data_IF_358018403892
#
_entry.id   IF_358018403892
#
_cell.length_a   1.000
_cell.length_b   1.000
_cell.length_c   1.000
_cell.angle_alpha   90.00
_cell.angle_beta   90.00
_cell.angle_gamma   90.00
#
_symmetry.space_group_name_H-M   'P 1'
#
loop_
_entity.id
_entity.type
_entity.pdbx_description
1 polymer ?
#
# COMPACT_ATOMS: atom_id res chain seq x y z
N UNK A 1 -1.08 14.84 13.39
CA UNK A 1 -1.89 15.74 12.18
C UNK A 1 -0.38 17.11 11.47
N UNK A 2 -0.84 17.15 10.36
CA UNK A 2 -0.14 18.34 10.12
C UNK A 2 -0.81 18.69 8.58
N UNK A 3 -0.45 20.03 8.59
CA UNK A 3 -1.08 20.85 7.41
C UNK A 3 0.09 19.97 6.20
N UNK A 4 -1.18 19.89 4.79
CA UNK A 4 -0.39 19.51 3.77
C UNK A 4 0.67 20.15 3.14
N UNK A 5 0.07 21.67 2.75
CA UNK A 5 0.26 22.74 1.83
C UNK A 5 1.94 23.17 2.99
N UNK A 6 1.90 23.28 4.04
CA UNK A 6 2.98 23.64 4.57
C UNK A 6 4.24 22.81 5.12
N UNK A 7 3.72 21.72 5.74
CA UNK A 7 4.03 20.39 6.09
C UNK A 7 4.04 20.48 7.91
N UNK A 8 3.69 21.92 8.38
CA UNK A 8 3.20 22.26 9.82
C UNK A 8 3.06 20.87 11.09
N UNK A 9 3.46 20.67 11.93
CA UNK A 9 2.74 19.47 12.55
C UNK A 9 1.78 20.50 13.73
N UNK A 10 0.69 20.48 13.29
CA UNK A 10 -0.60 20.94 13.84
C UNK A 10 -1.04 19.98 15.14
N UNK A 11 -0.73 19.11 15.62
CA UNK A 11 -0.86 17.69 16.62
C UNK A 11 0.27 16.77 16.78
N UNK A 12 0.76 16.44 17.58
CA UNK A 12 1.09 15.07 17.45
C UNK A 12 0.47 14.55 19.43
N UNK A 13 0.12 13.01 19.22
CA UNK A 13 -0.09 12.41 20.49
C UNK A 13 0.72 11.20 20.57
N UNK A 14 0.92 10.57 21.37
CA UNK A 14 0.82 9.15 21.40
C UNK A 14 0.13 8.40 23.51
N UNK A 15 -0.31 7.21 23.10
CA UNK A 15 -0.86 6.74 24.02
C UNK A 15 0.45 6.17 24.88
N UNK A 16 0.48 6.34 26.49
CA UNK A 16 1.58 5.52 27.02
C UNK A 16 1.15 4.32 27.16
N UNK A 17 2.33 3.50 27.50
CA UNK A 17 2.46 2.10 27.55
C UNK A 17 3.00 1.73 28.59
N UNK A 18 2.89 0.97 29.80
CA UNK A 18 3.97 0.78 30.83
C UNK A 18 3.84 1.92 31.64
N UNK A 19 3.68 2.85 31.51
CA UNK A 19 4.29 4.24 32.35
C UNK A 19 5.68 4.65 31.42
N UNK A 20 5.62 4.06 30.18
CA UNK A 20 6.43 4.63 29.07
C UNK A 20 6.82 6.04 28.78
N UNK A 21 7.58 7.10 28.65
CA UNK A 21 7.05 8.31 27.77
C UNK A 21 7.97 8.62 26.72
N UNK A 22 7.75 7.28 26.11
CA UNK A 22 8.92 7.71 24.22
C UNK A 22 7.47 7.57 23.89
N UNK A 23 7.40 8.83 22.39
CA UNK A 23 6.75 9.24 21.35
C UNK A 23 6.59 8.29 20.47
N UNK A 24 6.13 6.93 20.62
CA UNK A 24 5.79 5.91 20.10
C UNK A 24 5.53 6.43 18.39
N UNK A 25 4.48 7.54 18.21
CA UNK A 25 4.56 7.97 16.68
C UNK A 25 5.63 8.28 16.44
N UNK A 26 6.88 8.30 16.59
CA UNK A 26 8.24 9.14 16.22
C UNK A 26 9.00 7.85 16.66
N UNK A 27 8.89 6.87 17.69
CA UNK A 27 10.51 6.20 17.52
C UNK A 27 9.83 4.66 16.96
N UNK A 28 8.71 4.28 17.46
CA UNK A 28 8.18 2.75 16.83
C UNK A 28 8.21 2.35 15.98
N UNK A 29 8.90 1.62 15.24
CA UNK A 29 9.10 1.06 13.46
C UNK A 29 7.63 -0.21 13.96
N UNK A 30 6.99 0.10 12.19
CA UNK A 30 5.89 -0.42 11.87
C UNK A 30 5.88 -0.70 10.36
N UNK A 31 5.40 -1.78 10.40
CA UNK A 31 4.95 -2.37 8.83
C UNK A 31 3.45 -1.91 8.50
N UNK A 32 3.56 -0.46 7.41
CA UNK A 32 1.98 -0.01 7.28
C UNK A 32 1.06 -0.47 6.09
N UNK A 33 1.23 -1.83 5.97
CA UNK A 33 0.44 -2.59 5.65
C UNK A 33 -0.11 -2.18 4.24
N UNK A 34 -1.48 -2.44 4.07
CA UNK A 34 -2.69 -1.62 3.44
C UNK A 34 -2.01 -0.24 2.61
N UNK A 35 -1.94 0.81 3.83
CA UNK A 35 -1.55 2.03 3.69
C UNK A 35 -0.29 2.55 2.44
N UNK A 36 0.33 1.63 2.76
CA UNK A 36 1.34 2.00 1.55
C UNK A 36 0.98 1.47 0.10
N UNK A 37 -0.19 1.20 -0.40
CA UNK A 37 -0.95 0.52 -1.59
C UNK A 37 -0.51 1.93 -2.51
N UNK A 38 -1.33 2.97 -1.97
CA UNK A 38 -1.53 4.30 -3.16
C UNK A 38 -0.02 4.81 -3.71
N UNK A 39 0.91 4.77 -2.89
CA UNK A 39 2.15 4.91 -3.38
C UNK A 39 2.85 4.25 -4.40
N UNK A 40 2.38 3.03 -4.35
CA UNK A 40 2.67 1.45 -5.22
C UNK A 40 1.79 1.94 -6.25
N UNK A 41 0.77 2.31 -6.27
CA UNK A 41 -0.24 2.60 -7.34
C UNK A 41 0.23 4.31 -8.21
N UNK A 42 0.28 5.37 -7.89
CA UNK A 42 1.46 6.45 -7.82
C UNK A 42 2.65 6.41 -8.73
N UNK A 43 3.14 5.09 -8.12
CA UNK A 43 4.49 5.03 -8.83
C UNK A 43 3.97 4.17 -10.40
N UNK A 44 3.10 2.80 -10.45
CA UNK A 44 3.00 2.79 -11.39
C UNK A 44 2.35 4.03 -12.96
N UNK A 45 1.20 4.75 -11.87
CA UNK A 45 0.68 6.37 -12.96
C UNK A 45 1.84 6.73 -13.63
N UNK A 46 2.55 7.10 -12.30
CA UNK A 46 3.67 8.35 -12.78
C UNK A 46 4.84 7.93 -13.90
N UNK A 47 5.16 5.98 -13.48
CA UNK A 47 6.05 5.24 -14.69
C UNK A 47 5.43 5.27 -15.54
N UNK A 48 4.53 5.68 -16.03
CA UNK A 48 3.55 4.70 -17.30
C UNK A 48 3.25 3.34 -16.82
N UNK A 49 3.23 2.63 -16.10
CA UNK A 49 3.38 1.06 -15.91
C UNK A 49 2.25 0.04 -15.99
N UNK A 50 1.05 1.49 -15.88
CA UNK A 50 -0.19 1.09 -15.59
C UNK A 50 -1.37 2.39 -15.87
N UNK A 51 -2.24 2.13 -16.62
CA UNK A 51 -3.52 2.95 -16.25
C UNK A 51 -4.56 2.86 -15.15
N UNK A 52 -5.17 3.48 -14.55
CA UNK A 52 -6.58 3.34 -13.53
C UNK A 52 -7.41 2.09 -14.19
N UNK A 53 -7.23 1.99 -15.62
CA UNK A 53 -8.19 0.96 -16.03
C UNK A 53 -7.72 0.00 -16.15
N UNK A 54 -6.59 -0.27 -16.21
CA UNK A 54 -6.18 -1.74 -16.43
C UNK A 54 -6.13 -2.34 -15.18
N UNK A 55 -6.74 -3.60 -16.13
CA UNK A 55 -6.95 -5.14 -15.42
C UNK A 55 -6.32 -6.03 -14.76
N UNK A 56 -6.47 -6.61 -13.72
CA UNK A 56 -5.58 -7.89 -13.14
C UNK A 56 -6.59 -8.72 -12.66
N UNK A 57 -6.08 -9.73 -13.07
CA UNK A 57 -7.18 -11.03 -12.37
C UNK A 57 -6.97 -11.13 -10.94
N UNK A 58 -7.72 -11.01 -9.64
CA UNK A 58 -6.92 -11.46 -8.24
C UNK A 58 -7.48 -12.43 -7.60
N UNK A 59 -7.30 -13.77 -8.79
CA UNK A 59 -7.20 -15.25 -8.68
C UNK A 59 -8.31 -15.80 -7.43
N UNK A 60 -9.66 -15.25 -7.79
CA UNK A 60 -10.85 -15.19 -6.92
C UNK A 60 -10.54 -15.28 -5.23
N UNK A 61 -9.43 -14.38 -4.99
CA UNK A 61 -8.73 -13.92 -3.38
C UNK A 61 -7.71 -15.23 -2.66
N UNK A 62 -7.38 -15.98 -3.58
CA UNK A 62 -6.02 -17.08 -2.95
C UNK A 62 -5.25 -16.71 -4.26
N UNK A 63 -4.11 -16.29 -4.14
CA UNK A 63 -2.95 -16.26 -5.02
C UNK A 63 -1.21 -16.58 -4.28
N UNK A 64 -0.91 -18.17 -4.90
CA UNK A 64 0.02 -18.71 -4.83
C UNK A 64 1.00 -18.18 -5.78
N UNK A 65 2.33 -17.21 -4.64
CA UNK A 65 3.35 -17.07 -5.50
C UNK A 65 4.64 -17.48 -5.48
N UNK A 66 5.41 -18.43 -5.55
CA UNK A 66 5.97 -19.30 -5.03
C UNK A 66 5.70 -19.97 -3.70
N UNK A 67 6.50 -20.10 -2.29
CA UNK A 67 6.25 -20.64 -1.56
C UNK A 67 4.81 -19.88 -0.77
N UNK A 68 4.69 -18.15 -1.30
CA UNK A 68 3.83 -18.01 -0.28
C UNK A 68 2.71 -17.46 -1.06
N UNK A 69 1.60 -17.98 0.04
CA UNK A 69 0.07 -17.51 -0.17
C UNK A 69 -0.38 -16.71 0.33
N UNK A 70 -0.72 -15.58 -1.09
CA UNK A 70 -1.63 -14.01 -0.85
C UNK A 70 -3.10 -14.52 -0.90
N UNK A 71 -3.65 -13.38 0.20
CA UNK A 71 -4.95 -13.58 0.37
C UNK A 71 -5.92 -12.20 0.04
N UNK A 72 -6.63 -12.07 -0.42
CA UNK A 72 -7.41 -10.91 -0.42
C UNK A 72 -8.71 -11.12 0.99
N UNK A 73 -9.38 -10.32 1.20
CA UNK A 73 -10.03 -10.80 2.65
C UNK A 73 -11.89 -10.79 1.85
N UNK A 74 -12.01 -10.99 0.28
CA UNK A 74 -12.58 -11.08 -0.61
C UNK A 74 -12.66 -11.89 -1.75
N UNK A 75 -13.22 -12.67 -2.37
CA UNK A 75 -12.98 -13.59 -3.38
C UNK A 75 -13.29 -12.25 -4.52
N UNK A 76 -12.47 -11.62 -5.39
CA UNK A 76 -12.73 -11.06 -6.48
C UNK A 76 -12.06 -11.34 -7.53
N UNK A 77 -12.49 -11.46 -8.70
CA UNK A 77 -12.42 -12.18 -10.28
C UNK A 77 -11.27 -11.19 -10.58
N UNK A 78 -11.72 -10.27 -12.30
CA UNK A 78 -11.06 -9.28 -12.93
C UNK A 78 -11.17 -7.98 -11.79
N UNK A 79 -10.31 -7.65 -11.70
CA UNK A 79 -10.40 -5.80 -11.08
C UNK A 79 -9.63 -4.49 -11.65
N UNK A 80 -10.15 -3.64 -11.95
CA UNK A 80 -8.78 -2.22 -12.51
C UNK A 80 -8.04 -1.55 -11.47
N UNK A 81 -7.28 -1.24 -11.94
CA UNK A 81 -6.35 -0.45 -10.81
C UNK A 81 -6.96 0.18 -9.97
N UNK A 82 -7.97 1.37 -9.82
CA UNK A 82 -8.98 1.81 -9.33
C UNK A 82 -9.49 1.02 -8.76
N UNK A 83 -10.21 -0.07 -8.89
CA UNK A 83 -10.87 -1.27 -7.74
C UNK A 83 -9.81 -1.82 -7.08
N UNK A 84 -8.56 -2.38 -7.19
CA UNK A 84 -7.92 -3.00 -6.73
C UNK A 84 -7.46 -1.89 -5.03
N UNK A 85 -7.36 -0.61 -5.63
CA UNK A 85 -6.97 0.31 -4.24
C UNK A 85 -8.46 0.57 -3.56
N UNK A 86 -9.38 0.41 -4.13
CA UNK A 86 -10.90 0.67 -3.30
C UNK A 86 -10.71 -0.59 -2.86
N UNK A 87 -10.85 -1.88 -3.32
CA UNK A 87 -10.88 -2.88 -2.71
C UNK A 87 -9.92 -3.40 -1.57
N UNK A 88 -8.60 -3.02 -1.60
CA UNK A 88 -7.53 -3.26 -1.20
C UNK A 88 -6.95 -4.85 -1.19
N UNK A 89 -7.11 -5.17 -2.73
CA UNK A 89 -6.65 -5.99 -3.16
C UNK A 89 -5.77 -6.70 -2.80
N UNK A 90 -4.60 -7.78 -1.89
CA UNK A 90 -3.36 -7.65 -1.86
C UNK A 90 -3.09 -8.56 -3.31
N UNK A 91 -3.74 -9.27 -3.81
CA UNK A 91 -3.34 -10.09 -5.09
C UNK A 91 -3.27 -9.17 -6.21
N UNK A 92 -4.59 -8.43 -6.78
CA UNK A 92 -4.48 -7.42 -7.57
C UNK A 92 -3.29 -6.63 -7.29
N UNK A 93 -2.65 -6.10 -6.31
CA UNK A 93 -1.89 -5.14 -5.92
C UNK A 93 -0.06 -5.50 -6.11
N UNK A 94 -0.27 -7.19 -5.31
CA UNK A 94 1.57 -7.93 -5.72
C UNK A 94 1.43 -7.48 -7.24
N UNK A 95 0.50 -8.30 -8.39
CA UNK A 95 0.55 -8.20 -9.40
C UNK A 95 0.85 -7.59 -10.46
N UNK A 96 -0.01 -6.06 -9.93
CA UNK A 96 0.09 -5.16 -10.90
C UNK A 96 1.32 -4.13 -10.30
N UNK A 97 2.03 -4.33 -9.15
CA UNK A 97 3.58 -3.97 -9.28
C UNK A 97 4.75 -5.04 -9.47
N UNK A 98 4.49 -6.01 -9.97
CA UNK A 98 5.69 -6.35 -10.96
C UNK A 98 6.02 -5.66 -11.93
N UNK A 99 5.14 -4.58 -12.90
CA UNK A 99 5.78 -3.76 -14.00
C UNK A 99 6.46 -2.98 -13.72
N UNK A 100 6.84 -2.33 -12.43
CA UNK A 100 7.55 -1.66 -11.38
C UNK A 100 9.10 -2.54 -11.38
N UNK A 101 10.02 -1.58 -12.06
CA UNK A 101 11.70 -1.86 -11.66
C UNK A 101 11.90 -1.55 -10.06
N UNK A 102 12.78 -2.80 -9.77
CA UNK A 102 13.02 -2.31 -8.52
C UNK A 102 12.98 -0.97 -7.93
N UNK A 103 14.23 -0.41 -9.20
CA UNK A 103 14.95 1.61 -8.85
C UNK A 103 13.25 2.20 -8.99
N UNK A 104 12.20 1.88 -9.35
CA UNK A 104 11.35 2.40 -9.57
C UNK A 104 10.06 2.61 -8.05
N UNK A 105 10.21 1.04 -7.38
CA UNK A 105 9.52 0.93 -6.36
C UNK A 105 10.71 1.68 -4.98
N UNK A 106 11.74 1.73 -4.92
CA UNK A 106 12.66 2.33 -4.15
C UNK A 106 12.37 3.65 -4.28
N UNK A 107 12.45 4.62 -5.13
CA UNK A 107 12.23 6.15 -5.81
C UNK A 107 10.88 6.43 -4.79
N UNK A 108 9.76 5.44 -4.59
CA UNK A 108 8.56 6.40 -4.39
C UNK A 108 8.44 5.99 -3.08
N UNK A 109 9.47 5.49 -1.80
CA UNK A 109 9.25 4.99 -0.70
C UNK A 109 10.49 5.37 0.16
#
# INVERSE_FOLDING_TARGET
MSDPRTGELLAAASTRRAGSRHWRAVTDPYEPGSTLKPFVAAALLAGHRASLSDTVFAENGEYRRGERLIRDEHEYGTLTLAEVLRYSSNIGMVKLSERLRPSEHYRYL
#
